data_IF_138344798607
#
_entry.id   IF_138344798607
#
_cell.length_a   1.000
_cell.length_b   1.000
_cell.length_c   1.000
_cell.angle_alpha   90.00
_cell.angle_beta   90.00
_cell.angle_gamma   90.00
#
_symmetry.space_group_name_H-M   'P 1'
#
loop_
_entity.id
_entity.type
_entity.pdbx_description
1 polymer ?
#
# COMPACT_ATOMS: atom_id res chain seq x y z
N UNK A 1 19.13 -59.53 4.56
CA UNK A 1 18.21 -58.88 5.27
C UNK A 1 18.93 -57.49 5.77
N UNK A 2 18.82 -56.25 4.80
CA UNK A 2 19.56 -54.97 4.94
C UNK A 2 18.83 -54.15 5.88
N UNK A 3 19.54 -53.75 7.28
CA UNK A 3 18.93 -52.90 7.81
C UNK A 3 18.80 -51.78 7.18
N UNK A 4 18.06 -50.66 7.06
CA UNK A 4 17.98 -49.04 6.88
C UNK A 4 17.49 -48.37 8.05
N UNK A 5 18.54 -48.24 8.93
CA UNK A 5 18.13 -47.28 10.07
C UNK A 5 17.99 -45.63 9.31
N UNK A 6 17.05 -45.14 9.46
CA UNK A 6 17.08 -43.91 9.08
C UNK A 6 17.89 -42.58 10.16
N UNK A 7 18.87 -42.52 9.98
CA UNK A 7 18.61 -41.55 11.25
C UNK A 7 18.04 -40.36 10.52
N UNK A 8 17.53 -39.36 11.80
CA UNK A 8 16.73 -38.32 11.54
C UNK A 8 17.98 -37.50 12.46
N UNK A 9 18.85 -37.39 11.74
CA UNK A 9 20.18 -36.20 12.75
C UNK A 9 19.37 -34.81 13.18
N UNK A 10 20.28 -34.55 14.11
CA UNK A 10 19.74 -32.92 14.41
C UNK A 10 19.55 -31.73 13.86
N UNK A 11 20.62 -32.06 12.84
CA UNK A 11 20.21 -31.05 11.95
C UNK A 11 19.15 -30.42 11.19
N UNK A 12 18.31 -31.78 10.72
CA UNK A 12 17.10 -31.98 9.97
C UNK A 12 15.87 -31.18 10.90
N UNK A 13 16.23 -31.77 12.22
CA UNK A 13 15.09 -30.78 13.30
C UNK A 13 15.83 -29.14 13.41
N UNK A 14 16.74 -29.17 13.39
CA UNK A 14 16.79 -27.72 13.37
C UNK A 14 16.61 -26.32 11.67
N UNK A 15 16.58 -27.63 10.76
CA UNK A 15 16.31 -27.02 9.93
C UNK A 15 14.73 -26.58 9.72
N UNK A 16 13.98 -27.73 10.35
CA UNK A 16 12.58 -28.26 10.48
C UNK A 16 11.86 -26.85 11.55
N UNK A 17 12.75 -26.59 12.66
CA UNK A 17 12.13 -25.67 13.92
C UNK A 17 12.46 -24.37 13.03
N UNK A 18 13.18 -23.96 12.86
CA UNK A 18 13.70 -23.00 12.01
C UNK A 18 12.31 -22.12 10.82
N UNK A 19 12.31 -23.40 9.66
CA UNK A 19 10.59 -23.23 9.30
C UNK A 19 9.99 -23.22 9.54
N UNK A 20 9.29 -23.79 10.33
CA UNK A 20 8.09 -23.37 11.34
C UNK A 20 8.08 -22.17 12.18
N UNK A 21 9.06 -21.70 12.87
CA UNK A 21 9.23 -20.23 13.15
C UNK A 21 8.89 -19.41 12.34
N UNK A 22 9.70 -19.56 11.39
CA UNK A 22 9.25 -18.17 9.74
C UNK A 22 8.13 -18.66 9.81
N UNK A 23 7.48 -19.18 9.40
CA UNK A 23 5.78 -19.50 8.89
C UNK A 23 5.00 -19.34 10.00
N UNK A 24 5.10 -19.31 10.81
CA UNK A 24 4.54 -18.63 12.16
C UNK A 24 4.74 -17.04 12.45
N UNK A 25 5.70 -16.61 12.03
CA UNK A 25 6.14 -15.31 12.40
C UNK A 25 5.33 -14.31 10.97
N UNK A 26 5.63 -14.81 9.57
CA UNK A 26 4.55 -14.59 8.19
C UNK A 26 3.16 -14.66 8.73
N UNK A 27 2.81 -15.75 9.80
CA UNK A 27 0.73 -15.92 9.98
C UNK A 27 0.80 -14.35 10.81
N UNK A 28 1.49 -14.48 12.36
CA UNK A 28 1.34 -13.53 13.18
C UNK A 28 1.25 -12.55 12.41
N UNK A 29 2.32 -11.53 11.58
CA UNK A 29 2.38 -10.35 11.48
C UNK A 29 1.15 -10.01 10.40
N UNK A 30 0.46 -11.26 9.60
CA UNK A 30 -0.76 -10.93 8.59
C UNK A 30 -1.78 -11.09 9.59
N UNK A 31 -2.06 -11.83 10.16
CA UNK A 31 -3.13 -11.46 11.51
C UNK A 31 -3.22 -10.53 12.26
N UNK A 32 -1.89 -9.52 12.66
CA UNK A 32 -1.86 -8.13 13.23
C UNK A 32 -2.57 -7.23 11.88
N UNK A 33 -1.81 -7.55 10.82
CA UNK A 33 -2.09 -6.48 9.53
C UNK A 33 -3.86 -6.73 9.46
N UNK A 34 -4.33 -7.76 9.21
CA UNK A 34 -5.99 -7.86 9.60
C UNK A 34 -6.43 -7.30 10.65
N UNK A 35 -5.89 -7.93 11.68
CA UNK A 35 -6.19 -7.00 12.87
C UNK A 35 -6.58 -5.12 13.05
N UNK A 36 -5.48 -4.90 12.42
CA UNK A 36 -5.23 -3.43 12.20
C UNK A 36 -6.18 -2.62 11.37
N UNK A 37 -6.08 -3.55 10.34
CA UNK A 37 -7.08 -3.16 8.78
C UNK A 37 -8.43 -2.96 9.63
N UNK A 38 -8.95 -3.79 10.05
CA UNK A 38 -10.34 -4.00 10.47
C UNK A 38 -10.57 -2.64 11.60
N UNK A 39 -9.38 -2.25 12.60
CA UNK A 39 -10.13 -1.18 13.63
C UNK A 39 -9.97 0.10 12.87
N UNK A 40 -8.88 0.10 11.38
CA UNK A 40 -9.29 1.47 10.41
C UNK A 40 -10.27 1.45 10.01
N UNK A 41 -11.44 0.11 8.98
CA UNK A 41 -12.23 0.20 8.95
C UNK A 41 -13.36 0.92 10.11
N UNK A 42 -13.37 0.18 11.25
CA UNK A 42 -14.32 0.93 12.65
C UNK A 42 -13.99 1.96 12.76
N UNK A 43 -13.21 2.65 12.84
CA UNK A 43 -12.71 3.98 13.04
C UNK A 43 -12.89 5.14 12.19
N UNK A 44 -12.96 4.43 10.73
CA UNK A 44 -13.62 5.31 9.78
C UNK A 44 -15.02 5.55 9.57
N UNK A 45 -15.60 4.29 10.00
CA UNK A 45 -17.21 4.03 9.53
C UNK A 45 -17.74 5.00 11.31
N UNK A 46 -17.31 4.77 12.50
CA UNK A 46 -17.35 5.51 13.60
C UNK A 46 -17.22 7.15 13.61
N UNK A 47 -16.02 7.65 12.39
CA UNK A 47 -15.45 9.50 12.39
C UNK A 47 -14.82 9.64 13.40
N UNK A 48 -14.56 9.05 14.17
CA UNK A 48 -13.40 9.02 15.06
C UNK A 48 -12.28 10.10 14.76
N UNK A 49 -12.31 10.87 15.98
CA UNK A 49 -11.21 12.05 15.55
C UNK A 49 -10.23 11.37 15.82
N UNK A 50 -8.97 10.62 16.47
CA UNK A 50 -8.24 10.35 16.95
C UNK A 50 -7.71 9.26 16.57
N UNK A 51 -6.97 9.22 15.17
CA UNK A 51 -6.49 8.03 14.59
C UNK A 51 -5.14 7.82 14.82
N UNK A 52 -4.53 8.95 15.28
CA UNK A 52 -2.90 8.71 15.59
C UNK A 52 -2.32 7.52 16.23
N UNK A 53 -2.50 7.11 17.02
CA UNK A 53 -2.08 5.60 17.68
C UNK A 53 -1.77 4.93 16.43
N UNK A 54 -3.27 4.80 15.80
CA UNK A 54 -3.85 3.44 15.13
C UNK A 54 -2.62 3.78 13.78
N UNK A 55 -2.38 4.94 13.08
CA UNK A 55 -1.14 5.25 11.92
C UNK A 55 -0.45 4.95 12.24
N UNK A 56 0.18 5.29 13.65
CA UNK A 56 1.91 4.70 14.07
C UNK A 56 2.02 3.49 14.19
N UNK A 57 1.01 2.76 14.67
CA UNK A 57 0.73 1.33 14.59
C UNK A 57 1.18 0.42 13.56
N UNK A 58 0.22 0.90 12.75
CA UNK A 58 0.08 0.43 11.53
C UNK A 58 1.54 0.33 10.75
N UNK A 59 1.92 2.19 10.84
CA UNK A 59 2.94 2.81 10.15
C UNK A 59 4.65 1.94 10.77
N UNK A 60 4.70 1.94 11.95
CA UNK A 60 5.53 0.44 12.71
C UNK A 60 5.70 -0.80 12.26
N UNK A 61 4.70 -1.60 12.13
CA UNK A 61 4.33 -2.81 11.87
C UNK A 61 4.76 -3.30 10.24
N UNK A 62 4.44 -2.03 9.33
CA UNK A 62 4.95 -2.30 8.16
C UNK A 62 6.98 -1.82 8.04
N UNK A 63 7.29 -1.20 9.01
CA UNK A 63 8.23 -0.85 8.67
C UNK A 63 9.32 -2.19 9.48
N UNK A 64 8.98 -3.00 10.76
CA UNK A 64 9.48 -3.98 11.04
C UNK A 64 9.12 -5.38 9.90
N UNK A 65 8.38 -5.24 9.10
CA UNK A 65 7.54 -6.04 8.21
C UNK A 65 8.74 -6.31 7.04
N UNK A 66 9.00 -4.86 6.78
CA UNK A 66 10.26 -4.60 5.15
C UNK A 66 11.46 -5.16 6.13
N UNK A 67 11.98 -4.37 7.11
CA UNK A 67 13.47 -5.01 7.87
C UNK A 67 13.51 -6.30 7.68
N UNK A 68 12.39 -7.38 8.33
CA UNK A 68 12.29 -8.72 8.32
C UNK A 68 12.42 -9.41 6.62
N UNK A 69 11.57 -8.72 6.13
CA UNK A 69 12.11 -9.04 4.71
C UNK A 69 13.18 -8.59 4.21
N UNK A 70 13.62 -7.72 4.14
CA UNK A 70 15.07 -7.06 3.48
C UNK A 70 16.42 -8.69 4.28
N UNK A 71 16.17 -8.85 5.48
CA UNK A 71 16.99 -9.34 6.07
C UNK A 71 16.69 -11.03 6.29
N UNK A 72 15.82 -11.43 5.17
CA UNK A 72 15.15 -12.88 5.15
C UNK A 72 14.67 -13.17 4.00
N UNK A 73 15.05 -12.25 3.04
CA UNK A 73 14.09 -12.34 1.98
C UNK A 73 12.40 -12.73 1.81
N UNK A 74 11.48 -12.26 3.05
CA UNK A 74 9.93 -12.35 2.67
C UNK A 74 9.07 -11.38 2.10
N UNK A 75 8.34 -12.08 1.20
CA UNK A 75 7.30 -10.94 0.72
C UNK A 75 6.36 -10.62 1.77
N UNK A 76 6.02 -9.65 1.73
CA UNK A 76 5.30 -8.96 2.52
C UNK A 76 4.04 -8.61 1.76
N UNK A 77 3.10 -9.55 1.40
CA UNK A 77 2.16 -9.20 0.48
C UNK A 77 0.99 -7.99 1.03
N UNK A 78 0.88 -8.02 2.09
CA UNK A 78 0.01 -6.96 2.79
C UNK A 78 0.10 -5.69 3.35
N UNK A 79 1.71 -4.80 2.73
CA UNK A 79 2.08 -3.87 2.66
C UNK A 79 1.04 -3.11 1.84
N UNK A 80 0.36 -3.07 0.79
CA UNK A 80 -0.45 -1.80 -0.07
C UNK A 80 -2.11 -1.92 1.10
N UNK A 81 -2.18 -3.18 1.25
CA UNK A 81 -3.27 -3.13 2.27
C UNK A 81 -3.41 -2.28 3.01
N UNK A 82 -2.19 -2.22 4.36
CA UNK A 82 -1.83 -1.62 5.22
C UNK A 82 -1.44 0.10 5.13
N UNK A 83 -1.33 0.54 3.60
CA UNK A 83 -0.47 1.50 3.35
C UNK A 83 -2.00 2.61 3.39
N UNK A 84 -2.65 1.51 2.57
CA UNK A 84 -3.97 2.22 1.92
C UNK A 84 -5.04 2.68 3.48
N UNK A 85 -4.70 1.74 4.37
CA UNK A 85 -5.66 1.66 5.67
C UNK A 85 -4.83 3.27 6.26
N UNK A 86 -3.47 3.56 6.22
CA UNK A 86 -3.10 4.74 6.43
C UNK A 86 -3.56 6.02 5.89
N UNK A 87 -4.06 6.03 4.50
CA UNK A 87 -4.41 6.83 3.53
C UNK A 87 -5.77 7.20 4.13
N UNK A 88 -6.75 5.84 4.35
CA UNK A 88 -7.91 6.06 4.58
C UNK A 88 -8.12 6.83 5.97
N UNK A 89 -7.44 6.50 7.35
CA UNK A 89 -7.34 7.36 8.16
C UNK A 89 -7.33 8.90 8.28
N UNK A 90 -6.28 9.16 7.46
CA UNK A 90 -5.50 10.63 7.28
C UNK A 90 -6.77 11.70 6.28
N UNK A 91 -7.40 10.66 5.16
CA UNK A 91 -8.41 11.26 3.96
C UNK A 91 -9.27 9.67 4.15
N UNK A 92 -10.73 10.19 5.15
CA UNK A 92 -11.82 9.30 4.81
C UNK A 92 -12.87 9.03 3.66
N UNK A 93 -12.73 10.37 2.97
CA UNK A 93 -13.13 10.74 2.14
C UNK A 93 -12.63 10.65 0.67
N UNK A 94 -13.15 10.00 -0.21
CA UNK A 94 -12.38 9.32 -1.86
C UNK A 94 -12.80 10.84 -2.88
N UNK A 95 -13.74 11.70 -2.04
CA UNK A 95 -13.96 13.08 -3.17
C UNK A 95 -13.52 14.14 -2.17
N UNK A 96 -13.34 15.19 -3.15
CA UNK A 96 -12.59 16.17 -2.71
C UNK A 96 -13.58 16.90 -1.59
N UNK A 97 -13.35 17.19 -0.39
CA UNK A 97 -14.24 17.91 0.10
C UNK A 97 -13.50 19.77 -0.35
N UNK A 98 -14.66 20.58 -0.32
CA UNK A 98 -14.17 21.88 -1.41
C UNK A 98 -13.45 22.28 -0.06
N UNK A 99 -12.86 22.53 1.09
CA UNK A 99 -12.40 23.74 1.44
C UNK A 99 -11.47 23.44 2.84
N UNK A 100 -10.58 22.42 3.04
CA UNK A 100 -9.79 22.10 3.53
C UNK A 100 -7.99 22.25 3.20
N UNK A 101 -7.73 23.54 3.58
CA UNK A 101 -5.91 24.23 3.36
C UNK A 101 -5.52 22.62 3.53
N UNK A 102 -4.24 22.55 2.64
CA UNK A 102 -3.31 21.47 2.22
C UNK A 102 -2.20 21.11 3.22
N UNK A 103 -2.53 21.61 4.93
CA UNK A 103 -1.45 21.65 5.90
C UNK A 103 -1.03 20.93 7.03
N UNK A 104 -1.87 19.69 7.16
CA UNK A 104 -1.20 18.43 8.58
C UNK A 104 -1.23 17.07 7.50
N UNK A 105 -0.76 16.92 6.96
CA UNK A 105 -0.12 15.22 6.41
C UNK A 105 0.47 14.67 7.80
N UNK A 106 -0.07 13.89 7.86
CA UNK A 106 0.73 12.96 8.90
C UNK A 106 1.94 12.98 8.22
N UNK A 107 3.14 12.47 9.12
CA UNK A 107 4.60 12.01 8.54
C UNK A 107 4.30 10.40 8.09
N UNK A 108 3.27 9.47 8.35
CA UNK A 108 3.50 8.30 7.68
C UNK A 108 2.80 8.68 6.66
N UNK A 109 2.09 9.32 6.45
CA UNK A 109 1.28 9.61 5.13
C UNK A 109 1.97 10.16 3.97
N UNK A 110 2.70 11.12 4.31
CA UNK A 110 3.96 11.66 3.77
C UNK A 110 5.19 10.77 3.16
N UNK A 111 5.35 10.05 4.19
CA UNK A 111 6.42 8.83 3.60
C UNK A 111 5.63 8.21 2.59
N UNK A 112 4.52 7.50 2.92
CA UNK A 112 3.94 6.86 2.32
C UNK A 112 3.72 7.45 0.60
N UNK A 113 3.39 8.70 0.64
CA UNK A 113 3.06 9.43 -0.99
C UNK A 113 4.86 9.43 -1.15
N UNK A 114 5.89 9.40 -0.56
CA UNK A 114 7.07 9.50 -1.35
C UNK A 114 7.64 8.26 -1.96
N UNK A 115 6.74 7.40 -1.30
CA UNK A 115 7.24 5.91 -1.71
C UNK A 115 6.57 5.37 -3.52
N UNK A 116 5.40 5.77 -2.79
CA UNK A 116 4.38 5.31 -3.96
C UNK A 116 4.65 6.57 -5.45
N UNK A 117 5.38 7.67 -4.95
CA UNK A 117 6.01 8.58 -6.18
C UNK A 117 7.05 7.59 -6.81
N UNK A 118 7.99 7.23 -5.86
CA UNK A 118 8.98 6.99 -6.63
C UNK A 118 8.55 5.00 -6.92
N UNK A 119 7.42 4.54 -6.65
CA UNK A 119 6.85 3.10 -7.76
C UNK A 119 6.39 3.80 -9.07
N UNK A 120 6.24 4.50 -8.89
CA UNK A 120 5.25 5.16 -10.19
C UNK A 120 6.45 5.47 -11.04
N UNK A 121 7.38 5.57 -10.77
CA UNK A 121 8.41 6.21 -11.93
C UNK A 121 8.62 5.15 -12.63
N UNK A 122 9.00 3.78 -12.11
CA UNK A 122 8.89 2.56 -12.55
C UNK A 122 8.33 2.10 -13.20
N UNK A 123 6.78 2.51 -13.30
CA UNK A 123 5.65 1.66 -14.52
C UNK A 123 5.87 1.98 -15.46
N UNK A 124 6.48 3.16 -16.00
CA UNK A 124 6.71 3.70 -17.21
C UNK A 124 7.58 2.73 -18.16
N UNK A 125 8.35 1.24 -17.41
CA UNK A 125 9.09 0.20 -18.04
C UNK A 125 8.20 -1.17 -18.14
N UNK A 126 8.52 -1.65 -19.42
CA UNK A 126 8.09 -2.96 -20.11
C UNK A 126 7.99 -4.24 -18.60
N UNK A 127 9.35 -3.74 -17.76
CA UNK A 127 8.65 -4.87 -16.61
C UNK A 127 7.59 -4.69 -15.74
N UNK A 128 6.72 -3.67 -15.56
CA UNK A 128 5.76 -3.60 -14.87
C UNK A 128 4.69 -4.37 -15.92
N UNK A 129 4.47 -4.28 -16.77
CA UNK A 129 3.44 -5.49 -17.48
C UNK A 129 3.62 -6.71 -17.21
N UNK A 130 4.66 -7.29 -16.89
CA UNK A 130 4.39 -8.43 -16.38
C UNK A 130 4.80 -8.80 -14.78
N UNK A 131 4.84 -7.69 -14.10
CA UNK A 131 4.78 -7.65 -12.47
C UNK A 131 3.03 -7.41 -12.49
N UNK A 132 2.70 -6.60 -12.97
CA UNK A 132 0.76 -6.50 -12.91
C UNK A 132 0.37 -7.65 -12.29
N UNK A 133 0.27 -8.20 -12.98
CA UNK A 133 -0.27 -10.21 -12.61
C UNK A 133 -0.28 -10.12 -10.76
N UNK A 134 1.05 -10.08 -10.61
CA UNK A 134 1.18 -10.12 -8.67
C UNK A 134 0.92 -8.69 -8.24
N UNK A 135 0.38 -8.44 -8.94
CA UNK A 135 0.23 -6.90 -8.38
C UNK A 135 -1.82 -6.54 -7.29
N UNK A 136 -1.36 -6.24 -5.95
CA UNK A 136 -2.41 -6.26 -4.89
C UNK A 136 -3.12 -5.34 -5.41
N UNK A 137 -4.78 -5.45 -5.52
CA UNK A 137 -5.55 -4.59 -6.15
C UNK A 137 -5.53 -3.07 -5.01
N UNK A 138 -5.17 -3.60 -3.39
CA UNK A 138 -4.88 -2.32 -2.77
C UNK A 138 -3.53 -1.23 -3.39
N UNK A 139 -2.90 -1.64 -4.86
CA UNK A 139 -2.17 -0.53 -5.19
C UNK A 139 -2.80 0.68 -5.99
N UNK A 140 -3.94 0.21 -6.76
CA UNK A 140 -4.37 0.91 -7.07
C UNK A 140 -5.24 2.09 -6.52
N UNK A 141 -5.66 1.68 -5.10
CA UNK A 141 -6.24 2.49 -4.09
C UNK A 141 -5.18 3.18 -4.02
N UNK A 142 -4.35 2.78 -3.64
CA UNK A 142 -2.83 3.66 -3.07
C UNK A 142 -2.55 4.46 -4.00
N UNK A 143 -2.21 4.27 -5.35
CA UNK A 143 -2.37 5.25 -6.12
C UNK A 143 -2.94 6.68 -6.72
N UNK A 144 -4.28 5.50 -6.84
CA UNK A 144 -5.63 6.46 -6.85
C UNK A 144 -5.22 7.78 -5.93
N UNK A 145 -5.07 7.72 -4.35
CA UNK A 145 -5.29 8.28 -3.72
C UNK A 145 -4.04 9.13 -3.15
N UNK A 146 -3.04 8.94 -3.50
CA UNK A 146 -1.85 9.65 -3.87
C UNK A 146 -1.96 10.53 -4.76
N UNK A 147 -2.28 10.26 -6.21
CA UNK A 147 -2.88 11.28 -7.30
C UNK A 147 -3.80 11.93 -6.69
N UNK A 148 -4.91 12.00 -5.88
CA UNK A 148 -5.74 13.15 -5.57
C UNK A 148 -5.17 13.96 -4.59
N UNK A 149 -3.89 13.45 -3.94
CA UNK A 149 -3.29 14.06 -2.97
C UNK A 149 -2.69 15.11 -3.66
N UNK A 150 -1.38 14.54 -5.04
CA UNK A 150 -1.13 15.58 -5.68
C UNK A 150 -1.23 16.54 -6.87
N UNK A 151 -2.69 16.14 -7.31
CA UNK A 151 -3.44 17.13 -7.76
C UNK A 151 -4.09 18.28 -6.79
N UNK A 152 -4.15 18.42 -5.72
CA UNK A 152 -5.04 19.07 -4.88
C UNK A 152 -3.76 19.96 -4.64
N UNK A 153 -2.46 19.59 -4.49
CA UNK A 153 -1.19 20.17 -4.11
C UNK A 153 -0.97 21.06 -5.60
N UNK A 154 -0.89 20.51 -6.95
CA UNK A 154 -0.97 21.55 -7.96
C UNK A 154 -2.22 22.19 -8.60
N UNK A 155 -3.15 22.26 -7.67
CA UNK A 155 -4.34 23.11 -7.99
C UNK A 155 -3.48 24.90 -8.17
N UNK A 156 -3.42 25.55 -8.85
CA UNK A 156 -3.05 26.91 -8.64
C UNK A 156 -1.64 27.05 -8.94
N UNK A 157 -0.73 25.97 -8.90
CA UNK A 157 0.45 26.09 -9.23
C UNK A 157 0.78 26.08 -11.14
N UNK A 158 2.18 26.92 -11.40
CA UNK A 158 3.07 26.08 -12.46
C UNK A 158 3.22 25.34 -13.53
N UNK A 159 2.92 24.96 -14.24
CA UNK A 159 3.13 23.97 -15.30
C UNK A 159 4.36 23.14 -15.07
N UNK A 160 5.56 23.85 -14.58
CA UNK A 160 6.62 23.67 -14.12
C UNK A 160 7.29 22.87 -12.91
N UNK A 161 5.76 23.09 -11.91
CA UNK A 161 5.80 22.99 -10.70
C UNK A 161 6.36 21.38 -10.33
N UNK A 162 6.85 20.71 -9.37
CA UNK A 162 7.07 19.34 -9.15
C UNK A 162 6.45 18.45 -8.97
N UNK A 163 5.10 19.50 -7.99
CA UNK A 163 3.61 18.94 -7.96
C UNK A 163 2.87 18.39 -9.14
N UNK A 164 3.18 19.14 -10.19
CA UNK A 164 2.19 18.81 -11.23
C UNK A 164 3.12 17.58 -12.28
N UNK A 165 4.52 17.35 -12.46
CA UNK A 165 4.98 16.54 -12.96
C UNK A 165 4.55 15.02 -11.87
N UNK A 166 4.55 15.19 -10.92
CA UNK A 166 4.34 14.02 -9.81
C UNK A 166 3.00 13.64 -10.19
N UNK A 167 2.20 14.37 -10.23
CA UNK A 167 0.72 14.28 -10.66
C UNK A 167 0.31 13.70 -12.24
N UNK A 168 1.25 13.87 -13.05
CA UNK A 168 1.30 13.57 -14.55
C UNK A 168 1.52 12.01 -14.49
N UNK A 169 2.85 11.69 -13.63
CA UNK A 169 3.73 10.21 -13.55
C UNK A 169 2.46 9.30 -13.11
N UNK A 170 2.07 10.08 -12.20
CA UNK A 170 0.71 9.00 -11.01
C UNK A 170 -0.36 8.81 -12.18
N UNK A 171 -0.70 9.69 -12.94
CA UNK A 171 -1.89 9.75 -13.88
C UNK A 171 -1.18 8.42 -14.68
N UNK A 172 -0.02 8.37 -15.92
CA UNK A 172 -0.16 7.50 -15.92
C UNK A 172 -0.14 6.20 -15.41
N UNK A 173 0.52 5.64 -14.67
CA UNK A 173 0.75 4.63 -13.80
C UNK A 173 -0.81 4.00 -13.87
N UNK A 174 -1.65 4.88 -13.19
CA UNK A 174 -3.11 4.94 -12.81
C UNK A 174 -3.91 4.39 -14.16
N UNK A 175 -3.36 5.22 -15.48
CA UNK A 175 -4.01 4.43 -16.98
C UNK A 175 -3.30 3.10 -17.16
N UNK A 176 -2.38 2.64 -16.91
CA UNK A 176 -1.66 1.25 -16.64
C UNK A 176 -2.84 0.08 -16.02
N UNK A 177 -2.48 0.54 -14.24
CA UNK A 177 -3.34 -0.28 -13.49
C UNK A 177 -4.98 -0.58 -13.83
N UNK A 178 -5.97 0.48 -14.02
CA UNK A 178 -7.10 0.56 -14.44
C UNK A 178 -7.79 -0.47 -15.44
N UNK A 179 -6.83 -0.63 -16.87
CA UNK A 179 -7.02 -1.73 -17.67
C UNK A 179 -7.03 -3.09 -17.09
N UNK A 180 -6.25 -3.35 -16.70
CA UNK A 180 -6.24 -4.37 -15.39
C UNK A 180 -7.44 -4.62 -15.17
N UNK A 181 -7.27 -4.06 -13.88
CA UNK A 181 -8.73 -4.14 -13.00
C UNK A 181 -9.82 -3.82 -13.28
N UNK A 182 -10.41 -3.30 -14.56
CA UNK A 182 -11.64 -2.78 -15.49
C UNK A 182 -12.53 -1.97 -14.57
N UNK A 183 -11.48 -0.78 -13.97
CA UNK A 183 -12.05 -0.13 -12.85
C UNK A 183 -12.49 1.37 -13.28
N UNK A 184 -12.93 1.16 -14.72
CA UNK A 184 -13.45 2.13 -16.02
C UNK A 184 -14.52 3.22 -15.23
N UNK A 185 -15.52 3.00 -14.45
CA UNK A 185 -15.44 3.52 -13.57
C UNK A 185 -15.66 4.80 -12.67
N UNK A 186 -14.44 4.72 -12.13
CA UNK A 186 -13.75 5.49 -11.06
C UNK A 186 -12.86 6.55 -11.80
N UNK A 187 -12.32 5.84 -13.22
CA UNK A 187 -12.12 7.21 -14.23
C UNK A 187 -12.98 7.86 -15.12
N UNK A 188 -14.23 7.32 -14.98
CA UNK A 188 -14.94 8.37 -16.13
C UNK A 188 -15.33 9.40 -15.24
N UNK A 189 -15.85 9.39 -13.93
CA UNK A 189 -16.11 10.48 -12.93
C UNK A 189 -15.27 11.91 -13.18
N UNK A 190 -13.75 11.69 -13.97
CA UNK A 190 -12.66 12.34 -13.76
C UNK A 190 -12.66 13.01 -15.38
N UNK A 191 -13.59 12.62 -16.98
CA UNK A 191 -13.37 12.92 -18.20
C UNK A 191 -14.78 14.03 -18.04
N UNK A 192 -15.20 14.48 -17.14
CA UNK A 192 -16.04 15.66 -17.55
C UNK A 192 -17.46 14.68 -18.46
N UNK A 193 -17.38 13.78 -18.78
CA UNK A 193 -18.85 13.68 -18.40
C UNK A 193 -20.13 13.24 -17.32
N UNK A 194 -20.45 14.13 -17.59
CA UNK A 194 -21.83 14.03 -16.59
C UNK A 194 -22.05 12.36 -16.28
N UNK A 195 -21.81 11.83 -14.98
CA UNK A 195 -22.57 10.94 -14.65
C UNK A 195 -24.28 11.36 -14.17
N UNK A 196 -25.09 10.70 -14.74
CA UNK A 196 -26.89 11.33 -14.51
C UNK A 196 -27.01 10.03 -13.67
#
# INVERSE_FOLDING_TARGET
MKNGTRTSGPENAFMLGSAISLRLGRFARFAQAAHLLSQVLHQVADKSSDTTQLRRTIFSLVNVSRIEADMRQLEFCTQMAVYSGILLLDHPTLLPASHSRTDDLSNETSSILQSALKMSLYFSDAFVARVCDLISPFLLYLMYKVTSVCMRRSFGQGSESLDVRNAEAMRLSLKYLSRRWLAMFICRCWTGLMCC
#
